data_IF_907816197996
#
_entry.id   IF_907816197996
#
_cell.length_a   1.000
_cell.length_b   1.000
_cell.length_c   1.000
_cell.angle_alpha   90.00
_cell.angle_beta   90.00
_cell.angle_gamma   90.00
#
_symmetry.space_group_name_H-M   'P 1'
#
loop_
_entity.id
_entity.type
_entity.pdbx_description
1 polymer ?
#
# COMPACT_ATOMS: atom_id res chain seq x y z
N UNK A 1 -6.89 -11.29 21.28
CA UNK A 1 -5.54 -10.14 20.85
C UNK A 1 -4.68 -10.76 19.91
N UNK A 2 -4.18 -9.73 18.94
CA UNK A 2 -3.19 -10.24 18.21
C UNK A 2 -1.74 -10.59 18.96
N UNK A 3 -0.87 -11.80 18.82
CA UNK A 3 0.53 -12.43 19.88
C UNK A 3 1.12 -11.06 19.45
N UNK A 4 1.38 -10.67 20.33
CA UNK A 4 2.71 -9.34 21.14
C UNK A 4 3.69 -10.11 20.36
N UNK A 5 4.33 -9.60 19.51
CA UNK A 5 5.60 -10.10 19.09
C UNK A 5 6.97 -9.95 20.41
N UNK A 6 7.36 -10.47 20.18
CA UNK A 6 8.05 -11.15 21.70
C UNK A 6 9.76 -10.22 21.16
N UNK A 7 10.25 -9.67 19.57
CA UNK A 7 10.67 -8.68 19.77
C UNK A 7 10.24 -7.77 18.27
N UNK A 8 10.94 -6.58 18.49
CA UNK A 8 10.81 -5.44 17.21
C UNK A 8 12.21 -5.39 16.65
N UNK A 9 12.45 -5.48 15.46
CA UNK A 9 13.41 -4.62 14.37
C UNK A 9 12.87 -3.13 13.64
N UNK A 10 14.22 -2.15 13.76
CA UNK A 10 14.08 -1.31 12.71
C UNK A 10 13.79 -2.02 10.76
N UNK A 11 12.64 -1.56 10.78
CA UNK A 11 12.59 -2.40 9.38
C UNK A 11 13.40 -2.13 8.39
N UNK A 12 13.61 -3.35 7.41
CA UNK A 12 14.72 -2.93 6.15
C UNK A 12 14.22 -2.03 5.02
N UNK A 13 15.01 -1.51 4.78
CA UNK A 13 14.47 -0.61 3.24
C UNK A 13 14.84 -2.05 2.11
N UNK A 14 13.40 -1.56 1.23
CA UNK A 14 13.30 -2.54 -0.24
C UNK A 14 14.13 -1.99 -0.84
N UNK A 15 15.48 -2.56 -0.61
CA UNK A 15 16.63 -2.47 -1.80
C UNK A 15 17.15 -3.32 -1.87
N UNK A 16 17.41 -4.37 -2.75
CA UNK A 16 18.05 -5.32 -3.01
C UNK A 16 19.30 -5.00 -2.72
N UNK A 17 20.40 -4.19 -2.74
CA UNK A 17 21.68 -4.13 -1.57
C UNK A 17 21.52 -4.33 -0.43
N UNK A 18 20.10 -3.51 0.50
CA UNK A 18 20.31 -4.10 2.19
C UNK A 18 19.68 -5.24 2.23
N UNK A 19 19.63 -5.89 1.60
CA UNK A 19 19.08 -7.23 1.76
C UNK A 19 19.77 -8.62 1.65
N UNK A 20 20.72 -7.77 0.35
CA UNK A 20 21.97 -8.59 0.15
C UNK A 20 23.20 -8.38 1.15
N UNK A 21 23.46 -7.51 1.74
CA UNK A 21 24.28 -6.99 3.04
C UNK A 21 23.52 -7.36 4.05
N UNK A 22 22.71 -7.89 4.41
CA UNK A 22 21.82 -9.06 5.36
C UNK A 22 22.07 -10.35 5.45
N UNK A 23 21.86 -10.71 3.96
CA UNK A 23 22.45 -12.22 3.69
C UNK A 23 24.02 -12.39 3.47
N UNK A 24 25.17 -11.69 3.80
CA UNK A 24 25.93 -11.57 4.20
C UNK A 24 26.43 -11.63 5.30
N UNK A 25 25.93 -10.47 5.93
CA UNK A 25 25.88 -10.86 7.83
C UNK A 25 25.54 -11.96 8.48
N UNK A 26 24.72 -12.49 7.37
CA UNK A 26 24.07 -13.94 8.06
C UNK A 26 24.95 -14.95 7.57
N UNK A 27 25.87 -14.93 6.81
CA UNK A 27 26.95 -15.98 6.18
C UNK A 27 26.38 -16.50 5.33
N UNK A 28 25.53 -16.55 4.72
CA UNK A 28 24.77 -16.77 3.19
C UNK A 28 25.33 -17.26 2.35
N UNK A 29 25.53 -18.21 1.43
CA UNK A 29 26.15 -18.09 0.02
C UNK A 29 26.28 -17.07 -0.93
N UNK A 30 27.49 -16.70 -1.40
CA UNK A 30 27.36 -15.77 -2.45
C UNK A 30 26.22 -16.29 -3.71
N UNK A 31 26.02 -17.56 -3.76
CA UNK A 31 25.69 -18.05 -5.11
C UNK A 31 23.65 -17.49 -5.17
N UNK A 32 23.35 -16.91 -3.64
CA UNK A 32 22.06 -16.33 -3.68
C UNK A 32 22.14 -14.89 -3.64
N UNK A 33 21.49 -14.31 -4.78
CA UNK A 33 21.14 -12.53 -4.37
C UNK A 33 19.94 -12.29 -5.00
N UNK A 34 19.37 -10.88 -4.31
CA UNK A 34 18.31 -10.13 -4.31
C UNK A 34 18.93 -9.22 -5.63
N UNK A 35 18.12 -8.94 -6.93
CA UNK A 35 17.66 -8.52 -7.90
C UNK A 35 16.49 -8.07 -7.97
N UNK A 36 16.60 -6.55 -8.48
CA UNK A 36 15.81 -5.80 -8.87
C UNK A 36 15.01 -6.55 -9.86
N UNK A 37 13.74 -6.35 -10.19
CA UNK A 37 12.48 -6.92 -11.01
C UNK A 37 11.96 -6.11 -11.52
N UNK A 38 12.04 -5.35 -12.60
CA UNK A 38 11.57 -4.22 -13.02
C UNK A 38 10.65 -4.64 -14.55
N UNK A 39 9.77 -5.98 -14.37
CA UNK A 39 8.72 -6.13 -15.36
C UNK A 39 8.40 -7.28 -14.71
N UNK A 40 7.30 -7.77 -15.12
CA UNK A 40 6.40 -9.21 -14.32
C UNK A 40 5.34 -9.22 -15.91
N UNK A 41 5.74 -8.72 -17.16
CA UNK A 41 4.59 -8.81 -18.52
C UNK A 41 5.70 -8.94 -19.37
N UNK A 42 7.08 -9.48 -19.61
CA UNK A 42 8.08 -9.72 -20.11
C UNK A 42 8.59 -11.08 -19.76
N UNK A 43 8.32 -11.98 -20.25
CA UNK A 43 9.01 -13.14 -20.05
C UNK A 43 10.44 -13.32 -20.46
N UNK A 44 10.71 -13.11 -21.24
CA UNK A 44 12.20 -12.93 -22.05
C UNK A 44 12.93 -12.07 -20.84
N UNK A 45 12.36 -11.09 -19.57
CA UNK A 45 13.08 -10.42 -18.98
C UNK A 45 13.38 -11.33 -17.80
N UNK A 46 12.31 -12.35 -17.42
CA UNK A 46 12.20 -13.51 -16.14
C UNK A 46 12.74 -14.12 -16.56
N UNK A 47 13.56 -14.93 -17.22
CA UNK A 47 14.21 -15.84 -17.84
C UNK A 47 14.68 -16.25 -16.43
N UNK A 48 15.37 -16.17 -15.57
CA UNK A 48 15.80 -16.70 -14.35
C UNK A 48 15.03 -17.17 -13.49
N UNK A 49 14.89 -18.66 -13.04
CA UNK A 49 14.44 -19.42 -11.65
C UNK A 49 15.01 -18.51 -10.93
N UNK A 50 13.72 -17.57 -10.14
CA UNK A 50 13.59 -17.07 -8.64
C UNK A 50 13.43 -18.43 -7.57
N UNK A 51 14.53 -18.25 -6.74
CA UNK A 51 14.61 -18.72 -5.25
C UNK A 51 13.40 -18.24 -5.02
N UNK A 52 12.85 -17.25 -4.39
CA UNK A 52 12.17 -16.80 -3.78
C UNK A 52 11.64 -14.98 -4.87
N UNK A 53 10.51 -14.00 -4.19
CA UNK A 53 10.48 -12.80 -4.86
C UNK A 53 9.96 -11.84 -3.70
N UNK A 54 10.37 -11.40 -2.92
CA UNK A 54 10.21 -10.29 -2.09
C UNK A 54 9.43 -8.60 -2.63
N UNK A 55 7.95 -8.73 -3.08
CA UNK A 55 7.46 -7.90 -3.03
C UNK A 55 6.28 -7.16 -1.55
N UNK A 56 6.88 -6.60 -1.33
CA UNK A 56 6.66 -5.47 -0.29
C UNK A 56 5.24 -4.85 -0.40
N UNK A 57 4.30 -4.90 0.29
CA UNK A 57 3.08 -3.85 0.22
C UNK A 57 3.47 -2.42 -0.16
N UNK A 58 3.24 -2.17 -1.37
CA UNK A 58 3.41 -0.73 -2.05
C UNK A 58 2.61 0.13 -1.36
N UNK A 59 3.30 0.88 -0.13
CA UNK A 59 3.43 2.26 0.63
C UNK A 59 3.10 3.39 0.17
N UNK A 60 2.92 4.61 -0.25
CA UNK A 60 3.02 6.08 -0.85
C UNK A 60 2.65 7.06 0.74
N UNK A 61 3.90 7.48 0.82
CA UNK A 61 3.80 8.07 2.03
C UNK A 61 3.03 9.95 1.32
N UNK A 62 2.04 10.26 2.83
CA UNK A 62 1.03 11.07 1.79
C UNK A 62 1.97 12.49 2.10
N UNK A 63 2.43 13.76 1.19
CA UNK A 63 3.36 14.87 1.22
C UNK A 63 2.13 15.98 0.57
N UNK A 64 1.27 15.86 0.16
CA UNK A 64 0.16 17.03 -0.59
C UNK A 64 -0.88 17.12 0.34
N UNK A 65 -1.47 18.23 0.39
CA UNK A 65 -2.33 18.40 2.11
C UNK A 65 -3.53 17.91 0.94
N UNK A 66 -4.39 17.61 1.84
CA UNK A 66 -6.01 17.56 1.34
C UNK A 66 -6.14 16.53 0.06
N UNK A 67 -4.87 14.99 -0.48
CA UNK A 67 -5.06 14.50 -0.89
C UNK A 67 -4.96 12.97 -0.21
N UNK A 68 -5.60 12.54 0.91
CA UNK A 68 -5.85 11.47 1.33
C UNK A 68 -6.47 10.17 0.44
N UNK A 69 -7.54 11.22 -0.58
CA UNK A 69 -8.17 10.45 -1.11
C UNK A 69 -7.40 9.45 -2.22
N UNK A 70 -6.65 9.93 -3.21
CA UNK A 70 -5.48 9.89 -3.91
C UNK A 70 -4.66 8.71 -3.31
N UNK A 71 -3.79 9.23 -2.03
CA UNK A 71 -3.06 8.21 -1.37
C UNK A 71 -3.83 6.86 -1.46
N UNK A 72 -4.96 6.76 -1.20
CA UNK A 72 -5.72 5.66 -0.93
C UNK A 72 -6.09 5.04 -2.29
N UNK A 73 -6.66 5.72 -3.33
CA UNK A 73 -6.31 5.04 -4.70
C UNK A 73 -4.79 4.30 -4.96
N UNK A 74 -4.21 5.39 -5.17
CA UNK A 74 -2.98 4.68 -5.42
C UNK A 74 -2.19 3.10 -4.37
N UNK A 75 -2.36 3.48 -3.09
CA UNK A 75 -2.55 2.23 -2.27
C UNK A 75 -2.97 1.09 -3.07
N UNK A 76 -4.58 1.40 -3.22
CA UNK A 76 -5.51 0.33 -3.73
C UNK A 76 -4.97 -0.46 -5.05
N UNK A 77 -4.58 0.52 -6.05
CA UNK A 77 -4.21 0.12 -7.13
C UNK A 77 -2.98 -0.35 -7.17
N UNK A 78 -1.96 0.04 -6.26
CA UNK A 78 -0.51 -1.03 -6.76
C UNK A 78 -0.32 -2.25 -5.81
N UNK A 79 -2.02 -2.22 -5.10
CA UNK A 79 -0.93 -3.79 -4.29
C UNK A 79 -2.07 -4.92 -4.39
N UNK A 80 -2.01 -6.26 -4.49
CA UNK A 80 -3.15 -7.28 -4.83
C UNK A 80 -3.24 -7.69 -6.19
N UNK A 81 -4.29 -7.48 -6.34
CA UNK A 81 -4.45 -8.05 -8.04
C UNK A 81 -4.80 -7.03 -9.31
N UNK A 82 -4.77 -5.40 -8.49
CA UNK A 82 -5.44 -4.81 -9.38
C UNK A 82 -4.36 -4.10 -9.82
N UNK A 83 -2.64 -4.34 -9.65
CA UNK A 83 -1.55 -3.75 -10.17
C UNK A 83 -1.48 -4.22 -11.95
N UNK A 84 -2.29 -5.46 -12.37
CA UNK A 84 -2.44 -5.46 -13.48
C UNK A 84 -2.79 -4.10 -14.41
N UNK A 85 -3.54 -3.47 -13.77
CA UNK A 85 -3.97 -2.08 -14.75
C UNK A 85 -3.63 -0.81 -14.42
N UNK A 86 -2.24 -0.97 -13.68
CA UNK A 86 -1.56 -0.13 -13.66
C UNK A 86 0.07 0.12 -13.98
N UNK A 87 0.96 0.91 -14.48
CA UNK A 87 2.81 0.30 -14.34
C UNK A 87 2.92 1.33 -13.25
N UNK A 88 3.31 0.88 -12.30
CA UNK A 88 3.88 1.42 -11.04
C UNK A 88 5.42 1.27 -11.38
N UNK A 89 5.98 2.41 -11.10
CA UNK A 89 7.86 2.72 -10.80
C UNK A 89 8.13 1.92 -9.73
N UNK A 90 9.21 1.52 -10.06
CA UNK A 90 9.60 0.58 -8.70
C UNK A 90 10.48 1.58 -8.03
N UNK A 91 10.07 2.37 -7.38
CA UNK A 91 11.26 3.93 -6.56
C UNK A 91 10.88 3.26 -5.36
N UNK A 92 11.80 3.50 -4.53
CA UNK A 92 11.17 3.86 -2.84
C UNK A 92 10.53 4.72 -2.44
N UNK A 93 9.64 4.88 -1.28
CA UNK A 93 8.27 6.05 -0.92
C UNK A 93 8.73 7.24 -1.39
N UNK A 94 10.31 7.60 -0.96
CA UNK A 94 10.36 8.90 -0.94
C UNK A 94 10.51 9.54 -2.17
N UNK A 95 10.85 8.73 -3.43
CA UNK A 95 11.25 9.38 -4.32
C UNK A 95 9.63 9.25 -5.50
N UNK A 96 8.81 7.96 -4.46
CA UNK A 96 7.74 8.13 -5.38
C UNK A 96 6.91 9.33 -4.67
N UNK A 97 6.94 9.64 -3.52
CA UNK A 97 6.13 11.44 -3.12
C UNK A 97 6.84 12.31 -3.96
N UNK A 98 8.31 12.54 -4.27
CA UNK A 98 8.36 13.34 -5.38
C UNK A 98 7.72 13.53 -6.72
N UNK A 99 7.44 11.80 -7.34
CA UNK A 99 6.76 11.67 -8.26
C UNK A 99 5.49 12.42 -8.44
N UNK A 100 4.83 12.08 -7.68
CA UNK A 100 3.77 12.67 -7.37
C UNK A 100 3.50 14.24 -7.20
N UNK A 101 4.65 15.07 -6.34
CA UNK A 101 4.38 16.41 -6.50
C UNK A 101 4.91 16.76 -7.84
N UNK A 102 5.96 16.37 -8.17
CA UNK A 102 6.09 16.90 -9.91
C UNK A 102 5.22 16.71 -10.51
N UNK A 103 4.08 15.67 -10.29
CA UNK A 103 3.28 15.59 -11.68
C UNK A 103 1.94 16.54 -11.69
N UNK A 104 2.31 17.52 -13.10
CA UNK A 104 1.30 18.07 -13.30
C UNK A 104 0.03 17.60 -13.95
N UNK A 105 0.52 16.22 -14.29
CA UNK A 105 -0.99 15.50 -15.06
C UNK A 105 -1.69 15.15 -14.08
N UNK A 106 -1.44 14.27 -12.97
CA UNK A 106 -2.05 14.36 -11.74
C UNK A 106 -2.60 15.14 -10.77
N UNK A 107 -2.36 16.64 -11.30
CA UNK A 107 -2.69 17.54 -10.61
C UNK A 107 -3.79 18.06 -11.37
N UNK A 108 -3.51 17.94 -12.27
CA UNK A 108 -4.93 18.28 -13.77
C UNK A 108 -6.10 17.08 -13.20
N UNK A 109 -5.55 15.73 -13.27
CA UNK A 109 -6.30 15.25 -13.21
C UNK A 109 -6.98 15.19 -12.12
N UNK A 110 -6.41 15.20 -10.60
CA UNK A 110 -7.36 15.54 -9.59
C UNK A 110 -8.47 16.38 -9.29
N UNK A 111 -7.85 18.01 -9.47
CA UNK A 111 -8.59 19.33 -9.85
C UNK A 111 -9.82 18.88 -10.64
N UNK A 112 -10.09 18.60 -11.79
CA UNK A 112 -11.14 18.24 -12.49
C UNK A 112 -12.14 16.92 -12.01
N UNK A 113 -11.90 16.73 -10.77
CA UNK A 113 -12.75 15.25 -10.19
C UNK A 113 -13.19 15.80 -8.96
N UNK A 114 -12.26 16.85 -7.92
CA UNK A 114 -12.31 16.61 -6.73
C UNK A 114 -14.14 17.90 -6.63
N UNK A 115 -14.25 18.89 -7.58
CA UNK A 115 -15.56 19.30 -7.85
C UNK A 115 -16.68 18.54 -8.41
N UNK A 116 -16.54 17.39 -8.22
CA UNK A 116 -18.00 16.91 -8.83
C UNK A 116 -18.71 15.93 -7.58
N UNK A 117 -18.24 16.64 -6.45
CA UNK A 117 -19.25 15.74 -5.33
C UNK A 117 -20.90 16.63 -4.68
N UNK A 118 -21.33 15.69 -4.15
CA UNK A 118 -23.04 16.69 -4.06
C UNK A 118 -22.46 17.26 -2.51
N UNK A 119 -21.09 17.30 -1.75
CA UNK A 119 -20.96 18.04 -0.39
C UNK A 119 -20.15 19.25 -1.25
N UNK A 120 -20.29 20.31 -0.71
CA UNK A 120 -19.50 21.86 -0.47
C UNK A 120 -17.84 21.06 -0.52
N UNK A 121 -17.29 21.79 -1.14
CA UNK A 121 -15.58 21.57 -1.20
C UNK A 121 -15.49 23.44 -0.67
N UNK A 122 -14.49 22.75 0.50
CA UNK A 122 -13.75 23.94 1.44
C UNK A 122 -13.31 24.74 0.60
N UNK A 123 -13.79 26.07 0.50
CA UNK A 123 -13.08 27.21 0.03
C UNK A 123 -12.04 27.24 0.22
N UNK A 124 -11.20 27.37 0.94
CA UNK A 124 -9.49 27.49 0.97
C UNK A 124 -9.07 26.00 1.35
N UNK A 125 -7.78 25.50 -0.18
CA UNK A 125 -7.24 24.08 -0.12
C UNK A 125 -6.49 23.59 1.05
N UNK A 126 -6.30 24.80 2.03
CA UNK A 126 -5.31 24.11 3.35
C UNK A 126 -6.92 24.16 4.71
N UNK A 127 -7.50 24.09 4.35
CA UNK A 127 -8.83 23.96 5.36
C UNK A 127 -8.61 22.50 6.03
N UNK A 128 -8.63 22.46 7.28
CA UNK A 128 -8.97 21.15 7.85
C UNK A 128 -9.81 20.36 7.49
N UNK A 129 -9.95 18.74 7.26
CA UNK A 129 -11.24 17.94 6.86
C UNK A 129 -11.16 17.60 7.90
N UNK A 130 -12.34 16.89 8.37
CA UNK A 130 -12.41 15.88 9.82
C UNK A 130 -12.46 14.53 9.36
N UNK A 131 -12.29 14.46 7.67
CA UNK A 131 -12.34 12.78 7.52
C UNK A 131 -11.20 12.34 6.96
N UNK A 132 -10.72 11.40 7.45
CA UNK A 132 -9.33 10.63 6.60
C UNK A 132 -9.39 9.34 5.52
N UNK A 133 -9.36 9.02 5.00
CA UNK A 133 -8.97 8.12 4.03
C UNK A 133 -7.97 7.02 4.40
N UNK A 134 -7.99 5.60 4.74
CA UNK A 134 -6.99 4.44 4.71
C UNK A 134 -7.52 3.30 3.57
N UNK A 135 -6.09 2.77 3.55
CA UNK A 135 -7.17 1.87 2.39
C UNK A 135 -6.48 0.37 2.78
N UNK A 136 -7.58 -0.89 2.79
CA UNK A 136 -6.99 -2.04 2.98
C UNK A 136 -6.37 -2.30 2.23
N UNK A 137 -5.26 -3.39 2.15
CA UNK A 137 -5.00 -4.19 0.58
C UNK A 137 -4.48 -5.53 1.47
N UNK A 138 -4.94 -6.35 0.46
CA UNK A 138 -4.16 -7.70 0.91
C UNK A 138 -2.72 -8.06 0.58
N UNK A 139 -1.79 -8.72 0.87
CA UNK A 139 -0.65 -9.04 0.70
C UNK A 139 -0.81 -10.10 -0.08
N UNK A 140 -0.07 -10.04 -1.38
CA UNK A 140 0.31 -10.94 -2.51
C UNK A 140 1.10 -11.91 -1.67
N UNK A 141 1.96 -12.02 -1.06
CA UNK A 141 2.62 -13.61 -0.69
C UNK A 141 2.25 -14.15 0.49
N UNK A 142 1.21 -13.07 1.78
CA UNK A 142 1.18 -14.48 2.43
C UNK A 142 -0.22 -14.14 3.51
N UNK A 143 -0.88 -14.10 2.50
CA UNK A 143 -2.59 -13.78 3.25
C UNK A 143 -2.54 -12.97 4.28
N UNK A 144 -1.59 -12.15 4.80
CA UNK A 144 -2.20 -11.07 5.40
C UNK A 144 -2.39 -9.76 4.88
N UNK A 145 -3.26 -8.75 5.88
CA UNK A 145 -4.12 -7.77 5.40
C UNK A 145 -3.19 -6.33 6.55
N UNK A 146 -2.94 -5.91 5.19
CA UNK A 146 -2.30 -4.59 6.22
C UNK A 146 -3.24 -3.15 5.84
N UNK A 147 -3.38 -2.09 6.45
CA UNK A 147 -3.92 -0.47 6.32
C UNK A 147 -2.49 -0.18 5.86
N UNK A 148 -3.08 1.21 4.93
CA UNK A 148 -2.14 1.84 4.24
C UNK A 148 -2.34 3.08 4.55
N UNK A 149 -1.58 3.88 5.28
CA UNK A 149 -1.98 5.29 5.90
C UNK A 149 -0.75 6.06 5.53
N UNK A 150 -1.37 7.30 3.92
CA UNK A 150 -0.01 7.63 4.14
C UNK A 150 0.44 8.77 5.17
N UNK A 151 -0.06 9.31 6.28
CA UNK A 151 0.50 9.72 7.12
C UNK A 151 1.15 8.97 8.08
N UNK A 152 0.84 7.94 8.19
CA UNK A 152 1.55 6.69 8.88
C UNK A 152 3.65 6.93 8.45
N UNK A 153 4.27 5.89 9.06
CA UNK A 153 5.31 5.84 8.80
C UNK A 153 5.95 4.55 7.41
N UNK A 154 4.56 3.70 7.28
CA UNK A 154 4.32 2.85 6.46
C UNK A 154 3.17 1.55 7.19
N UNK A 155 3.12 0.67 6.02
CA UNK A 155 2.01 -0.45 6.01
C UNK A 155 2.02 -0.72 7.27
N UNK A 156 0.64 -0.83 8.12
CA UNK A 156 0.10 -1.46 9.75
C UNK A 156 -0.52 -2.94 8.94
N UNK A 157 -0.01 -3.55 9.86
CA UNK A 157 -0.80 -4.98 10.11
C UNK A 157 -1.59 -4.40 10.33
N UNK A 158 -2.86 -5.49 10.12
CA UNK A 158 -3.81 -5.48 10.82
C UNK A 158 -4.83 -7.40 10.74
N UNK A 159 -4.36 -7.93 9.69
CA UNK A 159 -4.88 -9.35 10.28
C UNK A 159 -3.60 -10.54 9.58
N UNK A 160 -3.09 -11.24 10.09
CA UNK A 160 -2.39 -12.53 9.53
C UNK A 160 -2.87 -13.33 8.86
N UNK A 161 -3.42 -13.17 8.57
CA UNK A 161 -4.51 -14.51 7.35
C UNK A 161 -6.09 -13.95 7.43
N UNK A 162 -6.29 -13.66 6.12
CA UNK A 162 -7.50 -13.14 5.32
C UNK A 162 -8.25 -14.33 4.50
N UNK A 163 -7.32 -15.72 5.11
CA UNK A 163 -8.20 -17.18 4.48
C UNK A 163 -7.99 -17.20 2.80
N UNK A 164 -8.09 -18.56 2.18
CA UNK A 164 -7.18 -19.30 0.75
C UNK A 164 -8.07 -18.33 -0.41
N UNK A 165 -8.99 -17.75 -0.31
CA UNK A 165 -9.31 -16.68 -1.30
C UNK A 165 -8.34 -15.24 -1.13
N UNK A 166 -7.66 -14.94 0.14
CA UNK A 166 -7.14 -13.48 0.11
C UNK A 166 -7.88 -12.40 0.00
N UNK A 167 -9.44 -12.55 0.03
CA UNK A 167 -10.23 -11.57 0.05
C UNK A 167 -10.12 -10.48 1.13
N UNK A 168 -10.18 -9.06 0.67
CA UNK A 168 -10.57 -8.15 1.39
C UNK A 168 -11.72 -8.10 2.46
N UNK A 169 -12.53 -8.49 1.84
CA UNK A 169 -13.91 -8.25 2.21
C UNK A 169 -14.64 -9.74 2.42
N UNK A 170 -13.55 -10.68 2.57
CA UNK A 170 -13.60 -11.93 3.39
C UNK A 170 -13.77 -11.73 4.85
N UNK A 171 -14.78 -13.10 5.68
CA UNK A 171 -14.97 -12.72 6.89
C UNK A 171 -14.09 -12.23 7.98
N UNK A 172 -12.61 -12.46 7.65
CA UNK A 172 -11.24 -12.34 8.36
C UNK A 172 -10.66 -10.93 8.28
N UNK A 173 -11.38 -10.50 6.61
CA UNK A 173 -10.60 -9.43 6.34
C UNK A 173 -12.15 -8.19 6.62
N UNK A 174 -13.37 -8.60 6.77
CA UNK A 174 -14.31 -7.78 7.45
C UNK A 174 -14.13 -7.61 8.79
N UNK A 175 -13.62 -8.81 9.55
CA UNK A 175 -13.28 -8.32 11.18
C UNK A 175 -12.41 -7.87 11.66
N UNK A 176 -11.50 -7.44 10.47
CA UNK A 176 -9.94 -6.45 10.95
C UNK A 176 -10.75 -5.24 10.64
N UNK A 177 -11.22 -5.09 9.70
CA UNK A 177 -11.84 -3.65 9.43
C UNK A 177 -13.13 -2.94 10.36
N UNK A 178 -13.71 -4.38 10.77
CA UNK A 178 -14.50 -3.84 12.18
C UNK A 178 -14.03 -3.79 13.26
N UNK A 179 -12.80 -3.84 13.39
CA UNK A 179 -11.80 -4.14 14.58
C UNK A 179 -11.24 -2.55 14.73
N UNK A 180 -10.87 -2.18 13.21
CA UNK A 180 -10.53 -0.67 13.24
C UNK A 180 -11.54 0.20 13.21
N UNK A 181 -12.57 -0.04 12.72
CA UNK A 181 -13.75 1.22 12.92
C UNK A 181 -14.50 1.07 14.42
N UNK A 182 -14.12 0.06 15.47
CA UNK A 182 -14.86 0.14 16.77
C UNK A 182 -13.40 0.94 17.59
N UNK A 183 -11.93 0.69 16.88
CA UNK A 183 -11.54 1.22 18.19
C UNK A 183 -11.12 2.70 17.85
N UNK A 184 -11.59 3.58 17.03
CA UNK A 184 -11.89 4.82 16.54
C UNK A 184 -12.32 5.55 17.58
N UNK A 185 -13.08 5.12 18.54
CA UNK A 185 -13.81 5.49 20.21
C UNK A 185 -14.93 6.69 19.47
N UNK A 186 -15.96 6.08 19.14
CA UNK A 186 -17.37 6.63 18.99
C UNK A 186 -17.71 7.38 17.46
N UNK A 187 -16.75 7.26 16.70
CA UNK A 187 -16.80 8.36 15.08
C UNK A 187 -18.07 7.66 14.61
N UNK A 188 -19.16 7.96 14.25
CA UNK A 188 -20.50 7.35 14.08
C UNK A 188 -20.59 7.40 11.97
N UNK A 189 -19.42 8.56 11.70
CA UNK A 189 -19.29 8.43 10.50
C UNK A 189 -17.97 7.46 9.42
N UNK A 190 -18.18 6.92 9.16
CA UNK A 190 -17.49 6.03 8.49
C UNK A 190 -18.13 5.64 7.07
N UNK A 191 -17.25 5.74 5.98
CA UNK A 191 -18.00 5.33 4.75
C UNK A 191 -16.82 4.21 3.89
N UNK A 192 -17.52 3.29 3.83
CA UNK A 192 -16.12 2.25 3.19
C UNK A 192 -16.64 2.18 1.72
N UNK A 193 -15.91 2.12 0.66
CA UNK A 193 -15.30 2.06 -0.84
C UNK A 193 -14.81 0.42 -0.88
N UNK A 194 -15.31 -0.16 -2.11
CA UNK A 194 -14.08 -1.27 -2.52
C UNK A 194 -13.99 -1.07 -4.23
N UNK A 195 -12.26 -1.47 -4.60
CA UNK A 195 -12.45 -1.14 -5.77
C UNK A 195 -12.69 -2.87 -6.06
N UNK A 196 -13.44 -3.31 -7.42
CA UNK A 196 -13.95 -4.45 -7.34
C UNK A 196 -13.76 -3.80 -9.01
N UNK A 197 -13.70 -5.51 -9.57
CA UNK A 197 -13.41 -6.09 -11.03
C UNK A 197 -15.08 -5.74 -11.83
N UNK A 198 -15.31 -4.88 -12.69
CA UNK A 198 -16.48 -4.72 -13.29
C UNK A 198 -17.37 -5.84 -14.08
N UNK A 199 -18.18 -6.65 -13.63
CA UNK A 199 -18.89 -7.87 -13.99
C UNK A 199 -19.25 -7.30 -15.55
#
# INVERSE_FOLDING_TARGET
>A
MPEKYRKHFIPLESNPDVFNELLRALGVSEEVTFEDVFTLDDPDLLLRPALAAILPVIWFRQTINNACGLYAVLHALSNGQSRRFIKCIPVGPEERARILEDSTELEEAYAAVARKGDSAVPENAEDEVDYHYICFVPSAQNGQLYELDGDCKGPTLRAFNIGADGAVLGPEGIAAIKTYVCEGQGNIGFNLMALVRRS
#
